data_IF_233412178434
#
_entry.id   IF_233412178434
#
_cell.length_a   1.000
_cell.length_b   1.000
_cell.length_c   1.000
_cell.angle_alpha   90.00
_cell.angle_beta   90.00
_cell.angle_gamma   90.00
#
_symmetry.space_group_name_H-M   'P 1'
#
loop_
_entity.id
_entity.type
_entity.pdbx_description
1 polymer ?
#
# COMPACT_ATOMS: atom_id res chain seq x y z
N UNK A 1 27.96 -1.50 -5.62
CA UNK A 1 26.48 -1.12 -5.53
C UNK A 1 26.38 0.28 -6.35
N UNK A 2 25.64 0.29 -7.45
CA UNK A 2 25.44 0.94 -8.41
C UNK A 2 24.48 1.26 -8.41
N UNK A 3 24.73 3.60 -8.98
CA UNK A 3 23.23 4.01 -8.23
C UNK A 3 21.69 3.85 -8.87
N UNK A 4 22.13 2.99 -9.53
CA UNK A 4 20.45 2.53 -10.49
C UNK A 4 19.96 1.29 -9.07
N UNK A 5 20.10 0.84 -7.75
CA UNK A 5 19.84 0.12 -7.09
C UNK A 5 18.74 0.44 -6.34
N UNK A 6 18.42 1.69 -5.99
CA UNK A 6 17.90 2.43 -5.53
C UNK A 6 16.81 3.56 -5.96
N UNK A 7 15.63 3.31 -6.05
CA UNK A 7 14.73 4.87 -5.86
C UNK A 7 14.56 5.87 -4.64
N UNK A 8 14.47 6.80 -4.95
CA UNK A 8 14.45 7.72 -3.95
C UNK A 8 12.83 8.24 -3.79
N UNK A 9 12.04 7.80 -2.61
CA UNK A 9 10.57 8.29 -2.30
C UNK A 9 10.93 9.07 -1.16
N UNK A 10 9.27 9.77 -1.08
CA UNK A 10 9.10 10.78 -0.18
C UNK A 10 7.97 10.87 0.65
N UNK A 11 8.00 10.87 1.90
CA UNK A 11 6.61 11.31 2.83
C UNK A 11 7.15 12.43 3.81
N UNK A 12 5.87 12.37 4.75
CA UNK A 12 6.08 13.74 5.78
C UNK A 12 7.36 13.97 6.76
N UNK A 13 8.21 12.84 6.40
CA UNK A 13 9.48 12.71 7.19
C UNK A 13 10.15 13.04 6.65
N UNK A 14 10.30 12.94 5.29
CA UNK A 14 11.48 13.50 4.29
C UNK A 14 11.49 12.12 3.13
N UNK A 15 12.42 12.59 2.28
CA UNK A 15 13.02 11.66 1.98
C UNK A 15 14.37 10.34 2.17
N UNK A 16 13.61 9.23 1.37
CA UNK A 16 14.48 7.90 1.79
C UNK A 16 14.37 6.93 1.00
N UNK A 17 15.99 6.57 0.30
CA UNK A 17 16.14 5.59 -0.57
C UNK A 17 15.18 3.91 -0.64
N UNK A 18 14.68 3.39 -1.64
CA UNK A 18 13.84 2.68 -1.40
C UNK A 18 14.46 1.88 -2.24
N UNK A 19 14.59 0.33 -2.02
CA UNK A 19 15.19 -0.83 -3.44
C UNK A 19 14.66 -0.44 -4.54
N UNK A 20 14.96 -0.52 -5.68
CA UNK A 20 14.48 0.16 -7.07
C UNK A 20 13.62 -1.30 -7.57
N UNK A 21 13.85 -2.53 -6.91
CA UNK A 21 12.82 -4.02 -7.21
C UNK A 21 11.76 -4.15 -6.34
N UNK A 22 12.04 -2.97 -5.51
CA UNK A 22 10.72 -3.34 -3.84
C UNK A 22 9.28 -2.71 -4.50
N UNK A 23 8.76 -3.85 -4.04
CA UNK A 23 6.89 -3.18 -4.34
C UNK A 23 6.12 -2.61 -3.14
N UNK A 24 7.20 -2.82 -2.14
CA UNK A 24 6.76 -1.43 -1.09
C UNK A 24 7.32 -0.35 -1.40
N UNK A 25 7.07 0.75 -0.31
CA UNK A 25 7.43 2.04 -0.59
C UNK A 25 8.53 2.55 0.59
N UNK A 26 8.40 3.88 0.88
CA UNK A 26 9.05 4.58 2.06
C UNK A 26 9.01 4.28 3.51
N UNK A 27 7.49 4.13 3.53
CA UNK A 27 6.77 3.80 5.01
C UNK A 27 7.48 2.63 5.61
N UNK A 28 7.00 1.25 4.24
CA UNK A 28 7.65 0.15 4.89
C UNK A 28 9.61 0.15 4.87
N UNK A 29 10.17 1.16 4.12
CA UNK A 29 11.56 0.88 4.42
C UNK A 29 11.62 1.51 5.96
N UNK A 30 10.90 2.50 6.01
CA UNK A 30 11.35 2.76 7.67
C UNK A 30 11.15 2.16 8.77
N UNK A 31 9.98 1.20 8.79
CA UNK A 31 9.67 0.39 9.49
C UNK A 31 10.48 -0.85 9.59
N UNK A 32 11.37 -0.98 8.50
CA UNK A 32 12.93 -2.22 8.53
C UNK A 32 13.98 -1.54 8.71
N UNK A 33 14.08 -0.31 8.76
CA UNK A 33 15.26 0.66 9.25
C UNK A 33 15.33 0.80 10.92
N UNK A 34 13.83 1.19 11.44
CA UNK A 34 13.56 1.51 13.01
C UNK A 34 13.47 -0.11 13.87
N UNK A 35 13.10 -1.26 13.14
CA UNK A 35 13.02 -2.31 13.65
C UNK A 35 13.97 -3.54 12.99
N UNK A 36 14.78 -3.55 13.14
CA UNK A 36 15.87 -4.49 12.83
C UNK A 36 16.13 -5.41 13.88
N UNK A 37 14.60 -6.32 14.51
CA UNK A 37 15.07 -6.88 15.52
C UNK A 37 15.21 -8.17 15.87
N UNK A 38 14.86 -9.26 14.50
CA UNK A 38 15.13 -10.60 14.48
C UNK A 38 15.39 -11.35 13.15
N UNK A 39 14.93 -10.17 12.27
CA UNK A 39 15.48 -10.51 10.89
C UNK A 39 14.51 -11.70 10.06
N UNK A 40 13.00 -12.00 10.94
CA UNK A 40 12.31 -12.85 10.12
C UNK A 40 11.54 -11.76 9.74
N UNK A 41 10.29 -12.64 8.57
CA UNK A 41 9.71 -12.25 7.82
C UNK A 41 8.42 -12.71 8.23
N UNK A 42 7.14 -11.81 7.99
CA UNK A 42 5.93 -12.41 8.26
C UNK A 42 5.48 -13.88 7.96
N UNK A 43 4.89 -14.64 8.71
CA UNK A 43 4.15 -15.59 8.33
C UNK A 43 3.34 -15.23 6.98
N UNK A 44 3.11 -16.92 6.42
CA UNK A 44 2.22 -16.52 5.08
C UNK A 44 0.83 -17.09 5.18
N UNK A 45 0.45 -17.07 6.04
CA UNK A 45 -1.11 -17.05 6.65
C UNK A 45 -1.39 -15.53 7.21
N UNK A 46 -0.47 -14.83 7.74
CA UNK A 46 -0.56 -13.50 8.42
C UNK A 46 -1.01 -12.46 7.13
N UNK A 47 -0.02 -13.28 6.37
CA UNK A 47 0.19 -12.00 4.99
C UNK A 47 -0.91 -11.72 4.05
N UNK A 48 -0.93 -13.52 3.59
CA UNK A 48 -2.51 -13.89 2.97
C UNK A 48 -3.65 -13.20 4.18
N UNK A 49 -4.09 -13.12 5.30
CA UNK A 49 -5.23 -12.84 6.22
C UNK A 49 -5.35 -11.38 5.91
N UNK A 50 -4.12 -10.34 5.62
CA UNK A 50 -3.74 -8.95 5.75
C UNK A 50 -4.27 -8.69 4.14
N UNK A 51 -4.30 -9.59 3.23
CA UNK A 51 -4.80 -9.08 1.74
C UNK A 51 -6.15 -9.53 1.89
N UNK A 52 -6.13 -10.43 2.07
CA UNK A 52 -7.69 -11.16 2.44
C UNK A 52 -9.18 -9.38 2.70
N UNK A 53 -8.58 -9.47 4.20
CA UNK A 53 -9.45 -7.91 4.58
C UNK A 53 -9.41 -7.11 3.34
N UNK A 54 -7.98 -6.65 2.85
CA UNK A 54 -8.15 -5.82 1.75
C UNK A 54 -8.37 -5.83 0.73
N UNK A 55 -8.66 -6.74 0.00
CA UNK A 55 -9.66 -7.42 -1.04
C UNK A 55 -10.69 -7.69 -0.85
N UNK A 56 -11.44 -7.75 0.55
CA UNK A 56 -12.88 -7.62 1.15
C UNK A 56 -13.52 -6.07 1.01
N UNK A 57 -12.28 -5.21 1.98
CA UNK A 57 -12.55 -3.80 1.85
C UNK A 57 -12.69 -2.57 0.61
N UNK A 58 -11.78 -3.24 -0.09
CA UNK A 58 -11.72 -2.82 -1.84
C UNK A 58 -13.34 -2.98 -2.61
N UNK A 59 -13.95 -4.47 -2.36
CA UNK A 59 -15.21 -4.63 -2.98
C UNK A 59 -16.65 -3.67 -2.05
N UNK A 60 -16.04 -4.15 -0.37
CA UNK A 60 -17.90 -3.51 0.05
C UNK A 60 -17.39 -2.14 -0.40
N UNK A 61 -16.28 -1.00 -0.38
CA UNK A 61 -16.50 -0.22 -0.46
C UNK A 61 -17.04 0.45 -1.80
N UNK A 62 -16.69 -0.13 -2.84
CA UNK A 62 -17.28 -0.40 -4.35
C UNK A 62 -18.79 -0.19 -4.10
N UNK A 63 -18.93 -1.83 -3.19
CA UNK A 63 -20.82 -1.75 -3.49
C UNK A 63 -21.50 -0.49 -2.68
N UNK A 64 -20.48 0.06 -1.74
CA UNK A 64 -21.05 1.42 -0.78
C UNK A 64 -21.09 2.46 -1.39
N UNK A 65 -20.41 2.64 -2.86
CA UNK A 65 -20.35 3.88 -3.36
C UNK A 65 -19.62 4.70 -2.36
N UNK A 66 -18.20 4.16 -1.99
CA UNK A 66 -17.33 4.90 -1.48
C UNK A 66 -16.17 5.70 -2.49
N UNK A 67 -15.99 4.58 -3.63
CA UNK A 67 -15.14 4.75 -4.53
C UNK A 67 -15.66 5.87 -5.95
N UNK A 68 -15.16 6.86 -5.92
CA UNK A 68 -15.14 8.28 -7.09
C UNK A 68 -14.62 7.63 -8.50
N UNK A 69 -15.17 8.02 -9.64
CA UNK A 69 -14.07 7.99 -10.60
C UNK A 69 -13.03 9.17 -10.93
N UNK A 70 -11.78 8.95 -10.87
CA UNK A 70 -10.77 9.96 -11.10
C UNK A 70 -10.33 10.27 -12.55
N UNK A 71 -9.16 11.37 -12.58
CA UNK A 71 -8.28 11.54 -13.59
C UNK A 71 -6.88 11.71 -12.82
N UNK A 72 -6.32 11.03 -13.45
CA UNK A 72 -4.81 10.97 -12.85
C UNK A 72 -4.13 11.03 -14.35
N UNK A 73 -3.06 12.18 -14.28
CA UNK A 73 -2.38 12.27 -16.03
C UNK A 73 -3.18 12.14 -17.28
N UNK A 74 -4.43 13.15 -17.72
CA UNK A 74 -5.30 12.61 -18.10
C UNK A 74 -6.12 11.51 -18.68
N UNK A 75 -5.85 10.33 -17.85
CA UNK A 75 -6.46 9.23 -17.89
C UNK A 75 -7.79 9.08 -17.39
N UNK A 76 -8.70 8.72 -17.14
CA UNK A 76 -10.00 8.87 -16.64
C UNK A 76 -10.09 6.81 -15.85
N UNK A 77 -10.48 6.61 -14.52
CA UNK A 77 -10.38 5.47 -14.07
C UNK A 77 -11.39 5.76 -13.08
N UNK A 78 -12.63 4.89 -13.63
CA UNK A 78 -13.67 4.67 -12.99
C UNK A 78 -13.46 4.15 -11.44
N UNK A 79 -14.31 4.47 -10.18
CA UNK A 79 -14.30 3.44 -9.62
C UNK A 79 -14.25 1.86 -9.29
N UNK A 80 -15.16 1.50 -10.24
CA UNK A 80 -15.38 0.21 -10.43
C UNK A 80 -13.61 -0.46 -11.04
N UNK A 81 -13.08 0.11 -12.34
CA UNK A 81 -11.62 -0.36 -12.39
C UNK A 81 -10.65 -0.09 -11.28
N UNK A 82 -10.92 0.89 -10.35
CA UNK A 82 -10.03 0.85 -9.49
C UNK A 82 -10.49 0.14 -7.58
N UNK A 83 -11.76 -0.43 -7.51
CA UNK A 83 -11.54 -1.66 -6.97
C UNK A 83 -11.86 -2.90 -7.59
N UNK A 84 -11.69 -3.37 -8.56
CA UNK A 84 -11.15 -4.57 -9.25
C UNK A 84 -9.65 -4.33 -9.48
N UNK A 85 -9.08 -3.38 -9.88
CA UNK A 85 -7.38 -3.10 -9.76
C UNK A 85 -7.05 -3.47 -8.50
N UNK A 86 -7.25 -2.73 -6.97
CA UNK A 86 -7.15 -3.43 -6.09
C UNK A 86 -7.38 -4.59 -5.17
N UNK A 87 -8.64 -5.28 -5.70
CA UNK A 87 -9.08 -6.63 -5.41
C UNK A 87 -8.03 -7.52 -6.13
N UNK A 88 -7.73 -7.79 -7.25
CA UNK A 88 -6.83 -8.22 -8.32
C UNK A 88 -5.39 -8.52 -7.56
N UNK A 89 -5.17 -7.43 -6.89
CA UNK A 89 -3.47 -7.02 -6.88
C UNK A 89 -3.90 -7.77 -5.17
N UNK A 90 -4.65 -8.03 -4.28
CA UNK A 90 -5.03 -8.48 -3.12
C UNK A 90 -5.04 -9.87 -3.50
N UNK A 91 -5.63 -10.63 -4.27
CA UNK A 91 -5.72 -11.95 -4.71
C UNK A 91 -4.19 -12.22 -5.36
N UNK A 92 -3.54 -11.66 -6.01
CA UNK A 92 -1.86 -11.96 -6.21
C UNK A 92 -1.16 -12.37 -4.83
N UNK A 93 -1.45 -11.54 -3.86
CA UNK A 93 -0.57 -11.45 -2.84
C UNK A 93 -1.01 -12.78 -1.89
N UNK A 94 -1.94 -12.92 -1.86
CA UNK A 94 -2.80 -14.49 -1.31
C UNK A 94 -2.89 -15.38 -1.38
N UNK A 95 -2.05 -15.38 -3.27
CA UNK A 95 -1.60 -16.48 -3.55
C UNK A 95 -0.59 -16.68 -3.86
N UNK A 96 0.55 -15.78 -2.71
CA UNK A 96 1.95 -16.11 -2.08
C UNK A 96 2.99 -15.53 -3.32
N UNK A 97 2.13 -14.94 -4.50
CA UNK A 97 3.54 -14.45 -5.39
C UNK A 97 4.11 -13.43 -5.02
N UNK A 98 4.11 -12.68 -4.12
CA UNK A 98 4.57 -11.39 -3.38
C UNK A 98 5.10 -11.37 -1.86
N UNK A 99 5.39 -12.61 -1.67
CA UNK A 99 5.58 -12.93 0.04
C UNK A 99 6.51 -11.80 0.20
N UNK A 100 7.67 -12.25 -0.35
CA UNK A 100 9.17 -11.48 -0.40
C UNK A 100 9.32 -10.42 0.03
N UNK A 101 7.75 -9.79 -0.58
CA UNK A 101 7.53 -8.03 -0.56
C UNK A 101 7.21 -7.64 0.43
N UNK A 102 6.87 -8.74 1.50
CA UNK A 102 6.41 -8.86 3.05
C UNK A 102 7.55 -8.61 4.18
N UNK A 103 8.30 -7.46 4.12
CA UNK A 103 9.65 -7.24 4.77
C UNK A 103 9.94 -6.65 6.26
N UNK A 104 8.91 -6.32 6.75
CA UNK A 104 8.53 -6.31 8.19
C UNK A 104 8.77 -6.99 8.93
N UNK A 105 9.87 -7.02 10.08
CA UNK A 105 9.73 -7.72 11.65
C UNK A 105 8.61 -8.05 12.16
N UNK A 106 7.91 -9.29 12.34
CA UNK A 106 6.71 -9.70 13.26
C UNK A 106 6.94 -9.18 14.09
N UNK A 107 8.35 -8.74 14.85
CA UNK A 107 8.45 -7.76 16.20
C UNK A 107 8.77 -6.29 16.33
N UNK A 108 7.93 -5.85 15.41
CA UNK A 108 7.76 -4.35 15.09
C UNK A 108 7.01 -4.20 16.40
N UNK A 109 6.70 -2.69 16.28
CA UNK A 109 5.43 -2.42 17.49
C UNK A 109 4.19 -2.84 17.52
N UNK A 110 4.09 -3.36 18.59
CA UNK A 110 2.89 -3.94 18.86
C UNK A 110 1.60 -3.68 18.36
N UNK A 111 1.17 -2.76 17.81
CA UNK A 111 -0.51 -2.08 16.89
C UNK A 111 -0.38 -2.68 15.69
N UNK A 112 0.99 -3.55 14.93
CA UNK A 112 0.65 -4.32 13.51
C UNK A 112 0.60 -2.69 12.52
N UNK A 113 0.56 -1.62 12.74
CA UNK A 113 0.86 -0.51 11.74
C UNK A 113 2.04 -0.42 10.35
N UNK A 114 2.76 -0.75 11.20
CA UNK A 114 3.79 -0.92 10.16
C UNK A 114 3.73 -2.46 8.67
N UNK A 115 2.99 -3.60 9.28
CA UNK A 115 2.59 -4.40 8.55
C UNK A 115 1.60 -4.23 7.89
N UNK A 116 -0.11 -3.32 8.44
CA UNK A 116 -0.51 -2.86 7.14
C UNK A 116 -0.02 -1.80 6.33
N UNK A 117 1.09 -0.95 7.05
CA UNK A 117 1.72 -0.09 5.41
C UNK A 117 2.07 -0.87 4.42
N UNK A 118 3.04 -2.19 5.30
CA UNK A 118 3.41 -3.25 3.92
C UNK A 118 2.60 -3.53 3.02
N UNK A 119 1.60 -4.36 3.04
CA UNK A 119 0.38 -4.53 2.97
C UNK A 119 0.04 -3.18 1.77
N UNK A 120 -0.38 -2.22 2.22
CA UNK A 120 -0.78 -1.17 1.44
C UNK A 120 0.00 -0.76 0.32
N UNK A 121 1.33 -0.47 0.64
CA UNK A 121 2.34 -0.03 -0.42
C UNK A 121 2.45 -0.90 -1.35
N UNK A 122 2.56 -2.49 -0.87
CA UNK A 122 2.90 -3.45 -2.36
C UNK A 122 1.27 -3.72 -2.89
N UNK A 123 0.07 -3.53 -2.68
CA UNK A 123 -1.07 -3.87 -3.38
C UNK A 123 -1.48 -2.68 -3.84
N UNK A 124 -1.22 -1.76 -3.54
CA UNK A 124 -1.11 0.00 -4.37
C UNK A 124 -0.35 -0.67 -5.55
N UNK A 125 1.24 -1.02 -5.07
CA UNK A 125 1.89 -1.15 -6.70
C UNK A 125 1.53 -1.59 -7.53
N UNK A 126 0.85 -3.17 -7.13
CA UNK A 126 0.57 -3.85 -7.88
C UNK A 126 -0.56 -3.69 -8.86
N UNK A 127 -1.49 -2.94 -8.21
CA UNK A 127 -2.96 -1.93 -8.46
C UNK A 127 -2.55 -1.28 -9.70
N UNK A 128 -1.56 -0.40 -9.54
CA UNK A 128 -0.99 0.08 -10.30
C UNK A 128 -0.64 0.16 -11.46
N UNK A 129 0.26 -1.11 -11.40
CA UNK A 129 1.10 -1.75 -12.55
C UNK A 129 0.11 -2.61 -13.91
N UNK A 130 -0.61 -2.96 -13.08
CA UNK A 130 -1.88 -3.96 -13.81
C UNK A 130 -2.89 -2.76 -14.66
N UNK A 131 -3.12 -1.26 -14.34
CA UNK A 131 -3.65 -0.16 -15.04
C UNK A 131 -2.40 0.28 -16.24
N UNK A 132 -1.55 -0.45 -16.52
CA UNK A 132 -0.67 -0.45 -17.99
C UNK A 132 0.57 0.53 -17.50
N UNK A 133 0.44 1.63 -16.09
CA UNK A 133 1.38 2.40 -16.37
C UNK A 133 1.93 2.42 -14.72
N UNK A 134 3.40 2.48 -14.68
CA UNK A 134 3.81 2.06 -13.37
C UNK A 134 3.55 3.57 -12.52
N UNK A 135 2.86 4.79 -12.83
CA UNK A 135 2.81 5.77 -11.86
C UNK A 135 1.43 6.18 -11.46
N UNK A 136 0.44 6.09 -12.69
CA UNK A 136 -1.11 6.87 -11.84
C UNK A 136 -1.70 6.55 -10.49
N UNK A 137 -1.75 4.90 -10.71
CA UNK A 137 -2.19 4.29 -10.09
C UNK A 137 -2.05 4.44 -8.50
N UNK A 138 -0.55 4.33 -8.05
CA UNK A 138 0.53 4.65 -7.28
C UNK A 138 -0.15 6.21 -6.53
N UNK A 139 -0.12 7.15 -6.93
CA UNK A 139 -0.86 8.44 -7.34
C UNK A 139 -2.20 8.39 -6.57
N UNK A 140 -2.82 7.31 -7.35
CA UNK A 140 -4.35 7.56 -6.93
C UNK A 140 -4.49 6.89 -5.74
N UNK A 141 -3.93 5.22 -5.29
CA UNK A 141 -3.66 4.65 -4.21
C UNK A 141 -2.79 5.09 -3.02
N UNK A 142 -1.51 5.51 -3.33
CA UNK A 142 -0.77 6.10 -2.54
C UNK A 142 -0.84 7.77 -2.18
N UNK A 143 -1.05 8.59 -3.21
CA UNK A 143 -1.10 9.93 -3.11
C UNK A 143 0.13 10.36 -3.31
N UNK A 144 0.48 11.24 -3.87
CA UNK A 144 2.46 11.83 -4.11
C UNK A 144 2.83 11.92 -2.87
N UNK A 145 4.13 11.35 -2.93
CA UNK A 145 5.34 11.04 -1.82
C UNK A 145 5.06 12.10 -0.28
N UNK A 146 4.38 13.11 -0.55
CA UNK A 146 4.37 14.69 0.11
C UNK A 146 2.60 14.95 1.04
N UNK A 147 1.55 14.02 0.73
CA UNK A 147 0.75 14.43 1.20
C UNK A 147 -0.05 13.41 2.22
N UNK A 148 0.92 11.94 2.40
CA UNK A 148 -0.10 11.37 3.59
C UNK A 148 -0.43 11.66 4.76
N UNK A 149 -1.27 12.22 4.97
CA UNK A 149 -2.17 12.30 6.64
C UNK A 149 -2.34 11.14 7.00
N UNK A 150 -2.25 10.10 7.92
CA UNK A 150 -2.75 9.66 8.57
C UNK A 150 -4.24 10.00 9.12
N UNK A 151 -5.08 10.36 9.13
CA UNK A 151 -6.31 10.28 10.00
C UNK A 151 -6.66 9.29 10.45
N UNK A 152 -7.00 9.43 11.96
CA UNK A 152 -7.75 8.44 12.63
C UNK A 152 -9.10 8.95 12.82
N UNK A 153 -10.00 8.56 12.18
CA UNK A 153 -11.10 8.75 11.91
C UNK A 153 -11.52 8.63 13.70
N UNK A 154 -13.07 9.81 14.23
CA UNK A 154 -13.00 9.33 15.49
C UNK A 154 -13.72 7.94 15.98
N UNK A 155 -13.91 7.16 15.48
CA UNK A 155 -14.22 5.56 15.65
C UNK A 155 -12.65 4.85 16.04
N UNK A 156 -12.22 5.40 16.23
CA UNK A 156 -10.94 4.99 15.80
C UNK A 156 -10.10 3.64 15.00
N UNK A 157 -10.80 3.83 13.75
CA UNK A 157 -10.34 2.81 12.77
C UNK A 157 -9.36 3.73 11.81
N UNK A 158 -7.84 2.84 11.80
CA UNK A 158 -7.01 3.89 10.74
C UNK A 158 -7.50 3.89 9.54
N UNK A 159 -7.64 4.93 9.30
CA UNK A 159 -8.20 5.31 7.52
C UNK A 159 -6.71 5.86 6.93
N UNK A 160 -6.30 5.31 6.03
CA UNK A 160 -5.40 5.76 5.29
C UNK A 160 -5.89 7.06 4.30
N UNK A 161 -6.18 7.71 4.88
CA UNK A 161 -6.52 9.01 4.10
C UNK A 161 -5.03 10.05 3.04
N UNK A 162 -5.66 9.58 1.86
CA UNK A 162 -4.83 10.13 0.55
C UNK A 162 -5.40 11.23 0.57
N UNK A 163 -5.00 12.67 0.86
CA UNK A 163 -5.75 14.00 0.76
C UNK A 163 -6.32 14.68 -0.76
N UNK A 164 -6.97 13.79 -1.10
CA UNK A 164 -7.99 13.88 -2.42
C UNK A 164 -9.02 13.00 -2.55
N UNK A 165 -9.45 12.21 -1.19
CA UNK A 165 -10.83 11.32 -1.23
C UNK A 165 -10.60 10.05 -1.57
N UNK A 166 -10.09 9.40 -1.41
CA UNK A 166 -10.12 7.69 -1.14
C UNK A 166 -9.60 7.53 0.49
N UNK A 167 -10.79 7.70 0.78
CA UNK A 167 -10.63 6.59 2.07
C UNK A 167 -10.96 5.09 2.15
N UNK A 168 -9.99 4.33 2.48
CA UNK A 168 -9.74 3.32 2.35
C UNK A 168 -10.13 3.09 4.35
N UNK A 169 -11.29 2.56 4.55
CA UNK A 169 -11.75 2.49 6.11
C UNK A 169 -11.80 0.63 6.02
N UNK A 170 -10.31 0.25 6.82
CA UNK A 170 -10.37 -0.64 7.29
C UNK A 170 -10.62 -1.15 8.55
#
# INVERSE_FOLDING_TARGET
MTQNDFRKEKDSLGELNVPASALYGVQTQRAVDNFPISGLHPWRAFVWSIAAVKRAAALVNFELGLFNDREVDGKHFTAKQLAESIAQAAEEVMDGKWNDQFVVDPFQAGAGTSHNMNANEVIAHLAAAAGGEHDPVLRLIGGTAGERRLHLAPDGLAVVGVEQGVEIRV
#
